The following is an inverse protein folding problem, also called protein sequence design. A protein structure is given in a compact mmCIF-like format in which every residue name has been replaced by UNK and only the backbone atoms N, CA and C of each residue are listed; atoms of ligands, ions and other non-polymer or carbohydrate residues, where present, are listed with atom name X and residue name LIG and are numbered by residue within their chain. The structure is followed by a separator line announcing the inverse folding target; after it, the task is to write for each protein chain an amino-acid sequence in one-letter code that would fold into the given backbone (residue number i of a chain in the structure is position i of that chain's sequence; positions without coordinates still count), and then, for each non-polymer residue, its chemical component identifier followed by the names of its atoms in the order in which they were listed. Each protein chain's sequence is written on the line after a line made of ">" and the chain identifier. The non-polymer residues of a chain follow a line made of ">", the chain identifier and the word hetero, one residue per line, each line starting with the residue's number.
data_IF_569929632617
#
_entry.id   IF_569929632617
#
_cell.length_a   1.000
_cell.length_b   1.000
_cell.length_c   1.000
_cell.angle_alpha   90.00
_cell.angle_beta   90.00
_cell.angle_gamma   90.00
#
_symmetry.space_group_name_H-M   'P 1'
#
loop_
_entity.id
_entity.type
_entity.pdbx_description
1 polymer ?
#
# COMPACT_ATOMS: atom_id res chain seq x y z
N UNK A 1 10.68 -17.19 9.78
CA UNK A 1 10.81 -16.14 7.96
C UNK A 1 12.44 -16.93 8.16
N UNK A 2 13.00 -17.44 7.17
CA UNK A 2 13.81 -18.11 6.58
C UNK A 2 14.59 -17.00 5.10
N UNK A 3 15.64 -16.16 5.28
CA UNK A 3 16.03 -15.61 4.34
C UNK A 3 17.14 -16.09 3.47
N UNK A 4 16.89 -16.46 2.25
CA UNK A 4 18.22 -16.95 1.08
C UNK A 4 18.53 -16.27 -0.02
N UNK A 5 20.36 -15.94 0.22
CA UNK A 5 20.15 -15.00 -0.89
C UNK A 5 19.83 -15.58 -2.63
N UNK A 6 19.15 -14.73 -3.49
CA UNK A 6 19.14 -15.23 -5.03
C UNK A 6 20.21 -14.75 -5.99
N UNK A 7 20.39 -15.07 -6.76
CA UNK A 7 21.44 -14.35 -7.85
C UNK A 7 20.62 -14.42 -8.60
N UNK A 8 20.77 -12.62 -9.06
CA UNK A 8 19.55 -11.75 -9.72
C UNK A 8 19.64 -12.26 -11.63
N UNK A 9 20.46 -13.03 -11.84
CA UNK A 9 21.30 -13.91 -13.11
C UNK A 9 20.23 -14.76 -13.15
N UNK A 10 18.85 -15.84 -12.12
CA UNK A 10 18.68 -16.27 -12.28
C UNK A 10 17.00 -16.14 -12.38
N UNK A 11 16.61 -14.50 -12.62
CA UNK A 11 15.20 -14.28 -12.73
C UNK A 11 15.06 -14.28 -14.00
N UNK A 12 14.34 -15.58 -14.64
CA UNK A 12 14.29 -15.50 -15.66
C UNK A 12 12.92 -14.38 -16.10
N UNK A 13 12.25 -14.10 -15.79
CA UNK A 13 11.33 -12.69 -16.50
C UNK A 13 10.84 -12.10 -14.71
N UNK A 14 11.28 -10.50 -15.25
CA UNK A 14 10.59 -9.41 -14.18
C UNK A 14 9.45 -9.45 -15.29
N UNK A 15 8.04 -9.77 -14.61
CA UNK A 15 7.04 -9.49 -15.05
C UNK A 15 6.64 -8.06 -15.51
N UNK A 16 6.71 -8.02 -17.02
CA UNK A 16 6.87 -6.80 -17.49
C UNK A 16 6.37 -5.36 -16.96
N UNK A 17 5.12 -5.88 -16.30
CA UNK A 17 4.13 -5.44 -15.31
C UNK A 17 3.33 -5.75 -14.51
N UNK A 18 2.71 -4.89 -13.47
CA UNK A 18 1.60 -5.70 -12.59
C UNK A 18 0.60 -4.18 -12.19
N UNK A 19 -0.51 -4.76 -11.45
CA UNK A 19 -1.53 -3.43 -11.51
C UNK A 19 -0.93 -3.64 -10.03
N UNK A 20 -1.17 -2.34 -9.15
CA UNK A 20 -1.07 -1.99 -8.16
C UNK A 20 -2.21 -0.96 -7.20
N UNK A 21 -2.43 -1.21 -6.24
CA UNK A 21 -3.26 -0.20 -5.27
C UNK A 21 -2.27 0.36 -4.35
N UNK A 22 -2.72 1.66 -4.41
CA UNK A 22 -1.75 2.66 -3.58
C UNK A 22 -2.65 3.24 -2.40
N UNK A 23 -2.90 3.34 -0.99
CA UNK A 23 -3.41 3.84 0.37
C UNK A 23 -2.24 5.41 0.39
N UNK A 24 -3.22 6.00 0.36
CA UNK A 24 -2.32 7.79 1.26
C UNK A 24 -2.97 7.98 2.47
N UNK A 25 -2.86 7.83 3.60
CA UNK A 25 -2.92 8.56 4.54
C UNK A 25 -2.95 10.25 4.40
N UNK A 26 -3.84 10.94 5.03
CA UNK A 26 -3.78 12.29 5.14
C UNK A 26 -4.53 12.40 6.62
N UNK A 27 -4.31 13.33 6.98
CA UNK A 27 -4.58 13.46 8.99
C UNK A 27 -3.53 13.10 9.73
N UNK A 28 -3.55 13.30 10.89
CA UNK A 28 -2.85 12.45 11.63
C UNK A 28 -2.32 13.83 13.03
N UNK A 29 -2.90 15.12 13.36
CA UNK A 29 -2.42 15.91 13.95
C UNK A 29 -3.74 16.02 14.93
N UNK A 30 -3.90 17.53 15.45
CA UNK A 30 -4.68 18.13 17.02
C UNK A 30 -6.35 17.90 15.50
N UNK A 31 -6.62 17.95 14.41
CA UNK A 31 -7.42 17.29 13.63
C UNK A 31 -7.84 15.44 13.56
N UNK A 32 -8.59 15.37 14.96
CA UNK A 32 -8.97 14.04 15.15
C UNK A 32 -9.76 13.27 13.37
N UNK A 33 -9.97 13.78 12.39
CA UNK A 33 -10.08 13.51 10.78
C UNK A 33 -9.16 13.15 10.17
N UNK A 34 -9.16 11.20 9.74
CA UNK A 34 -8.06 10.81 8.49
C UNK A 34 -8.72 11.00 7.45
N UNK A 35 -8.22 11.08 6.23
CA UNK A 35 -8.73 11.03 5.11
C UNK A 35 -7.92 9.76 4.42
N UNK A 36 -8.16 8.87 3.37
CA UNK A 36 -7.96 7.86 2.80
C UNK A 36 -7.82 8.26 1.24
N UNK A 37 -6.90 8.78 0.33
CA UNK A 37 -6.79 8.89 -0.94
C UNK A 37 -6.28 7.70 -1.62
N UNK A 38 -6.91 6.65 -2.68
CA UNK A 38 -6.78 5.24 -2.99
C UNK A 38 -6.75 5.27 -4.46
N UNK A 39 -5.88 4.94 -4.98
CA UNK A 39 -5.05 4.94 -6.13
C UNK A 39 -5.06 3.30 -6.58
N UNK A 40 -5.53 3.25 -8.09
CA UNK A 40 -5.15 2.24 -9.03
C UNK A 40 -3.89 2.38 -9.77
N UNK A 41 -2.88 1.90 -9.84
CA UNK A 41 -1.62 1.98 -10.93
C UNK A 41 -1.52 0.42 -12.05
N UNK A 42 -2.12 0.80 -13.38
CA UNK A 42 -2.30 -0.12 -14.02
C UNK A 42 -0.93 -0.06 -14.44
N UNK A 43 -0.60 -1.82 -15.30
CA UNK A 43 0.34 -1.91 -15.87
C UNK A 43 1.78 -0.94 -15.54
N UNK A 44 2.08 -0.91 -14.09
CA UNK A 44 2.86 -0.49 -13.75
C UNK A 44 4.24 -1.62 -13.33
N UNK A 45 5.68 -1.14 -13.26
CA UNK A 45 6.73 -1.43 -12.75
C UNK A 45 6.75 -1.26 -11.23
N UNK A 46 7.59 -1.71 -10.48
CA UNK A 46 7.49 -1.87 -8.99
C UNK A 46 8.49 -0.58 -8.88
N UNK A 47 9.52 -0.02 -9.71
CA UNK A 47 10.67 0.50 -9.38
C UNK A 47 9.98 2.14 -9.83
N UNK A 48 8.66 1.99 -10.63
CA UNK A 48 8.15 3.14 -11.41
C UNK A 48 7.08 3.36 -10.28
N UNK A 49 6.36 2.60 -9.25
CA UNK A 49 5.32 3.10 -8.70
C UNK A 49 6.29 3.46 -7.34
N UNK A 50 7.74 3.12 -7.07
CA UNK A 50 8.29 3.56 -5.85
C UNK A 50 9.08 5.35 -6.16
N UNK A 51 9.11 5.52 -7.60
CA UNK A 51 9.47 6.97 -7.79
C UNK A 51 8.38 8.05 -7.60
N UNK A 52 7.13 7.40 -8.64
CA UNK A 52 5.61 8.01 -8.69
C UNK A 52 5.52 8.31 -6.58
N UNK A 53 5.86 7.75 -6.10
CA UNK A 53 5.67 7.79 -4.37
C UNK A 53 6.31 8.84 -3.73
N UNK A 54 7.68 8.89 -4.08
CA UNK A 54 9.06 9.10 -3.86
C UNK A 54 8.67 11.71 -4.18
N UNK A 55 7.93 11.22 -5.71
CA UNK A 55 8.07 12.45 -6.74
C UNK A 55 6.79 12.69 -5.95
N UNK A 56 5.78 12.25 -5.68
CA UNK A 56 4.07 13.24 -5.02
C UNK A 56 3.86 13.13 -4.05
N UNK A 57 4.48 12.26 -2.75
CA UNK A 57 4.20 12.33 -1.63
C UNK A 57 5.29 13.29 -0.67
N UNK A 58 4.61 13.99 0.19
CA UNK A 58 5.69 14.71 1.26
C UNK A 58 6.37 13.86 2.08
N UNK A 59 7.87 13.82 2.04
CA UNK A 59 8.46 13.74 3.30
C UNK A 59 7.29 13.22 4.90
N UNK A 60 7.79 11.84 5.05
CA UNK A 60 6.74 11.23 6.33
C UNK A 60 4.93 11.20 6.30
N UNK A 61 4.79 11.34 4.43
CA UNK A 61 3.60 10.63 4.47
C UNK A 61 3.36 9.26 5.11
N UNK A 62 2.49 8.91 5.20
CA UNK A 62 1.83 7.34 5.41
C UNK A 62 1.45 6.82 4.42
N UNK A 63 1.58 5.53 4.06
CA UNK A 63 0.99 5.01 2.73
C UNK A 63 0.83 3.33 2.43
N UNK A 64 0.05 2.88 2.46
CA UNK A 64 0.22 1.61 1.90
C UNK A 64 0.20 1.11 0.50
N UNK A 65 1.10 0.33 0.07
CA UNK A 65 1.58 -0.23 -1.33
C UNK A 65 1.10 -2.04 -1.83
N UNK A 66 0.06 -2.45 -2.22
CA UNK A 66 -0.02 -3.71 -2.50
C UNK A 66 -0.43 -3.83 -4.19
N UNK A 67 0.22 -5.01 -4.54
CA UNK A 67 0.27 -5.73 -5.74
C UNK A 67 -1.18 -6.69 -5.71
N UNK A 68 -2.11 -6.22 -6.63
CA UNK A 68 -3.21 -6.60 -7.46
C UNK A 68 -2.41 -8.11 -7.94
N UNK A 69 -3.60 -9.05 -7.69
CA UNK A 69 -3.31 -10.45 -8.36
C UNK A 69 -4.39 -10.76 -8.66
N UNK A 70 -5.89 -9.98 -8.77
CA UNK A 70 -6.99 -10.55 -9.26
C UNK A 70 -8.05 -9.31 -9.24
N UNK A 71 -8.92 -8.60 -10.32
CA UNK A 71 -8.52 -9.40 -11.66
C UNK A 71 -7.17 -8.90 -12.29
N UNK A 72 -7.44 -9.31 -13.68
CA UNK A 72 -5.75 -9.27 -14.64
C UNK A 72 -5.88 -7.55 -14.73
N UNK A 73 -6.87 -7.42 -15.31
CA UNK A 73 -7.43 -5.88 -15.94
C UNK A 73 -8.40 -5.14 -15.17
N UNK A 74 -7.76 -4.58 -13.78
CA UNK A 74 -8.83 -4.22 -12.90
C UNK A 74 -9.34 -2.45 -13.20
N UNK A 75 -10.59 -2.24 -12.75
CA UNK A 75 -11.22 -0.79 -12.81
C UNK A 75 -10.87 -0.20 -11.43
N UNK A 76 -10.97 1.14 -11.37
CA UNK A 76 -11.20 1.86 -9.91
C UNK A 76 -12.08 1.28 -9.40
N UNK A 77 -13.61 0.69 -10.10
CA UNK A 77 -14.65 -0.45 -9.24
C UNK A 77 -14.95 -1.78 -9.10
N UNK A 78 -13.29 -2.23 -9.74
CA UNK A 78 -13.11 -3.75 -9.69
C UNK A 78 -13.10 -4.34 -8.21
N UNK A 79 -13.48 -5.56 -7.54
CA UNK A 79 -12.97 -6.01 -6.21
C UNK A 79 -11.82 -6.49 -6.63
N UNK A 80 -11.57 -6.38 -5.74
CA UNK A 80 -9.38 -6.30 -5.97
C UNK A 80 -8.98 -7.74 -4.76
N UNK A 81 -8.11 -8.28 -5.34
CA UNK A 81 -7.27 -9.63 -4.42
C UNK A 81 -6.12 -8.92 -4.58
N UNK A 82 -5.38 -8.58 -3.26
CA UNK A 82 -4.14 -7.88 -3.12
C UNK A 82 -2.90 -8.35 -2.48
N UNK A 83 -2.43 -8.56 -2.65
CA UNK A 83 -1.15 -9.11 -1.99
C UNK A 83 -0.16 -7.90 -1.29
N UNK A 84 -0.47 -7.36 -0.07
CA UNK A 84 0.66 -6.42 0.60
C UNK A 84 1.96 -6.41 0.66
N UNK A 85 2.42 -5.40 0.07
CA UNK A 85 4.10 -5.28 -0.07
C UNK A 85 4.99 -5.17 0.74
N UNK A 86 4.57 -3.28 1.06
CA UNK A 86 5.43 -2.47 1.80
C UNK A 86 4.05 -1.45 2.33
N UNK A 87 4.10 -1.17 3.78
CA UNK A 87 3.80 0.60 4.29
C UNK A 87 4.38 1.22 4.64
N UNK A 88 4.73 2.50 4.34
CA UNK A 88 5.36 3.50 5.25
C UNK A 88 4.13 3.47 6.19
N UNK A 89 3.67 2.99 7.23
CA UNK A 89 2.43 2.69 7.48
C UNK A 89 2.61 2.75 9.16
N UNK A 90 2.19 3.76 9.76
CA UNK A 90 1.99 3.75 11.21
C UNK A 90 1.87 2.69 12.29
N UNK A 91 1.59 1.94 11.50
CA UNK A 91 1.76 0.17 12.19
C UNK A 91 2.86 0.05 12.13
N UNK A 92 3.46 0.26 11.51
CA UNK A 92 5.35 -0.60 11.53
C UNK A 92 5.92 0.27 12.27
N UNK A 93 5.51 1.36 12.69
CA UNK A 93 6.22 2.21 13.78
C UNK A 93 6.26 1.49 15.43
N UNK A 94 7.17 1.18 15.85
CA UNK A 94 7.37 0.84 17.17
C UNK A 94 7.15 2.32 18.57
N UNK A 95 6.39 2.47 19.54
CA UNK A 95 6.14 3.10 20.05
C UNK A 95 5.07 4.12 19.80
N UNK A 96 3.72 3.52 19.21
CA UNK A 96 2.86 4.05 19.23
C UNK A 96 1.77 4.67 20.26
N UNK A 97 1.75 5.90 20.57
CA UNK A 97 0.75 6.37 21.91
C UNK A 97 -0.32 5.10 21.72
N UNK A 98 -0.92 5.22 22.84
CA UNK A 98 -2.50 4.89 22.73
C UNK A 98 -3.49 5.26 22.07
N UNK A 99 -3.73 6.30 21.86
CA UNK A 99 -4.43 6.91 20.70
C UNK A 99 -3.94 6.58 18.95
N UNK A 100 -2.48 6.56 18.73
CA UNK A 100 -2.33 5.79 17.78
C UNK A 100 -2.20 4.83 17.35
N UNK A 101 -2.47 3.96 18.37
CA UNK A 101 -2.47 2.19 18.46
C UNK A 101 -4.29 1.69 18.03
N UNK A 102 -4.56 2.66 18.46
CA UNK A 102 -6.45 2.41 18.40
C UNK A 102 -6.91 3.20 17.13
N UNK A 103 -6.23 4.01 16.41
CA UNK A 103 -6.07 4.84 14.83
C UNK A 103 -6.04 3.45 14.03
N UNK A 104 -4.70 3.07 14.38
CA UNK A 104 -4.04 1.65 13.48
C UNK A 104 -4.86 0.88 13.46
N UNK A 105 -5.33 -0.06 14.32
CA UNK A 105 -6.71 -0.59 14.52
C UNK A 105 -7.95 -0.52 14.39
N UNK A 106 -8.31 0.68 14.21
CA UNK A 106 -9.38 0.76 13.28
C UNK A 106 -9.23 1.49 11.82
N UNK A 107 -8.17 1.40 11.61
CA UNK A 107 -7.35 1.16 9.92
C UNK A 107 -7.49 -0.15 9.60
N UNK A 108 -6.78 -0.91 10.35
CA UNK A 108 -6.40 -2.89 9.97
C UNK A 108 -7.88 -3.08 9.85
N UNK A 109 -9.18 -3.20 10.94
CA UNK A 109 -10.62 -3.10 10.76
C UNK A 109 -11.04 -2.82 9.50
N UNK A 110 -11.03 -1.66 8.57
CA UNK A 110 -11.84 -1.19 7.90
C UNK A 110 -10.66 -2.02 6.26
N UNK A 111 -9.22 -1.95 6.61
CA UNK A 111 -8.86 -2.95 5.50
C UNK A 111 -9.34 -4.26 5.09
N UNK A 112 -10.17 -4.71 5.94
CA UNK A 112 -10.94 -6.20 5.57
C UNK A 112 -12.83 -5.52 5.68
N UNK A 113 -13.02 -4.67 5.29
CA UNK A 113 -14.05 -4.04 5.14
C UNK A 113 -14.37 -3.61 4.03
N UNK A 114 -13.42 -3.26 3.20
CA UNK A 114 -14.10 -2.97 2.16
C UNK A 114 -14.52 -3.72 1.01
N UNK A 115 -16.43 -3.82 1.46
CA UNK A 115 -17.44 -4.23 0.57
C UNK A 115 -17.77 -2.65 -0.34
N UNK A 116 -18.23 -2.53 -1.32
CA UNK A 116 -18.84 -1.44 -2.20
C UNK A 116 -20.11 -1.97 -2.71
N UNK A 117 -21.05 -0.57 -2.48
CA UNK A 117 -22.31 -1.52 -2.76
C UNK A 117 -23.02 -1.68 -4.22
#
# INVERSE_FOLDING_TARGET
>A
MRVTGIDERNLDCERTSANFVVFVYEGGGDSRSWSVDSYLLTEAHLSQVLSWLTDNLPAGSCWALGVVEDPSDPTPRSDLRVSWVVGADVLNQSGLSPEEQRVAEAMIARRHHVAFP
#
